data_IF_700525754914
#
_entry.id   IF_700525754914
#
_cell.length_a   1.000
_cell.length_b   1.000
_cell.length_c   1.000
_cell.angle_alpha   90.00
_cell.angle_beta   90.00
_cell.angle_gamma   90.00
#
_symmetry.space_group_name_H-M   'P 1'
#
loop_
_entity.id
_entity.type
_entity.pdbx_description
1 polymer ?
#
# COMPACT_ATOMS: atom_id res chain seq x y z
N UNK A 1 5.81 -53.62 4.43
CA UNK A 1 5.80 -52.01 3.89
C UNK A 1 6.33 -51.11 4.52
N UNK A 2 8.07 -50.74 4.70
CA UNK A 2 8.60 -49.41 4.91
C UNK A 2 8.25 -48.49 4.75
N UNK A 3 8.35 -47.87 5.67
CA UNK A 3 7.86 -46.43 5.50
C UNK A 3 9.41 -45.63 5.30
N UNK A 4 9.41 -45.06 3.76
CA UNK A 4 10.21 -44.35 3.99
C UNK A 4 10.52 -42.37 4.24
N UNK A 5 11.14 -42.63 5.53
CA UNK A 5 11.91 -41.16 6.03
C UNK A 5 12.42 -40.68 5.24
N UNK A 6 11.33 -39.77 4.30
CA UNK A 6 11.97 -38.87 3.56
C UNK A 6 12.77 -37.54 4.23
N UNK A 7 13.68 -37.96 4.74
CA UNK A 7 14.86 -36.87 4.90
C UNK A 7 14.75 -36.20 3.68
N UNK A 8 14.31 -34.59 4.30
CA UNK A 8 14.68 -33.88 2.96
C UNK A 8 16.24 -32.74 3.34
N UNK A 9 17.03 -33.57 2.92
CA UNK A 9 18.55 -33.43 2.95
C UNK A 9 18.67 -32.32 1.73
N UNK A 10 18.90 -30.74 2.84
CA UNK A 10 19.67 -29.86 1.97
C UNK A 10 18.44 -28.58 2.12
N UNK A 11 17.66 -28.24 3.35
CA UNK A 11 17.54 -26.77 3.64
C UNK A 11 18.25 -25.96 3.73
N UNK A 12 18.89 -25.24 2.73
CA UNK A 12 20.41 -24.66 2.50
C UNK A 12 19.53 -23.43 3.55
N UNK A 13 20.75 -22.68 4.37
CA UNK A 13 20.13 -21.48 5.66
C UNK A 13 19.98 -20.68 4.55
N UNK A 14 20.77 -20.09 3.67
CA UNK A 14 20.51 -19.24 2.87
C UNK A 14 18.58 -19.06 2.05
N UNK A 15 18.56 -20.08 1.63
CA UNK A 15 16.91 -20.49 1.13
C UNK A 15 15.67 -20.53 2.35
N UNK A 16 16.12 -20.91 3.93
CA UNK A 16 15.52 -20.43 4.81
C UNK A 16 15.42 -19.49 5.07
N UNK A 17 16.66 -18.34 5.16
CA UNK A 17 16.53 -16.47 5.30
C UNK A 17 15.67 -16.17 4.14
N UNK A 18 15.68 -17.03 2.69
CA UNK A 18 15.15 -16.10 1.56
C UNK A 18 13.67 -16.23 1.72
N UNK A 19 13.26 -17.51 2.42
CA UNK A 19 11.82 -17.63 2.36
C UNK A 19 11.13 -17.56 4.08
N UNK A 20 11.87 -16.53 4.77
CA UNK A 20 11.72 -15.79 5.84
C UNK A 20 11.61 -14.76 5.90
N UNK A 21 11.82 -13.55 5.05
CA UNK A 21 11.92 -12.27 4.68
C UNK A 21 10.44 -12.01 4.26
N UNK A 22 10.42 -10.92 4.84
CA UNK A 22 8.85 -10.27 5.16
C UNK A 22 8.83 -9.58 3.61
N UNK A 23 9.07 -10.21 2.57
CA UNK A 23 8.44 -9.44 1.32
C UNK A 23 7.37 -8.95 0.48
N UNK A 24 6.40 -9.67 1.54
CA UNK A 24 4.68 -8.92 1.43
C UNK A 24 4.69 -7.53 2.18
N UNK A 25 5.54 -7.77 3.18
CA UNK A 25 5.56 -6.17 4.37
C UNK A 25 6.33 -5.25 3.79
N UNK A 26 7.75 -5.21 2.70
CA UNK A 26 8.21 -4.50 1.84
C UNK A 26 7.11 -4.04 1.13
N UNK A 27 6.52 -4.48 0.49
CA UNK A 27 5.40 -4.25 -0.93
C UNK A 27 4.63 -3.01 -0.47
N UNK A 28 3.88 -3.41 0.83
CA UNK A 28 2.69 -2.56 1.80
C UNK A 28 3.82 -1.21 2.02
N UNK A 29 4.94 -1.41 2.53
CA UNK A 29 5.59 -0.42 3.12
C UNK A 29 5.47 0.52 1.92
N UNK A 30 6.49 0.12 0.56
CA UNK A 30 6.31 0.89 -0.33
C UNK A 30 5.44 1.80 -0.70
N UNK A 31 3.87 1.09 -1.17
CA UNK A 31 2.42 1.89 -1.29
C UNK A 31 2.34 2.98 0.19
N UNK A 32 2.20 2.26 0.95
CA UNK A 32 1.59 3.18 2.26
C UNK A 32 3.12 4.50 2.36
N UNK A 33 4.55 4.37 2.59
CA UNK A 33 5.40 5.31 2.23
C UNK A 33 5.45 6.17 0.75
N UNK A 34 5.31 5.44 -0.16
CA UNK A 34 4.90 6.15 -1.45
C UNK A 34 4.24 6.99 -1.51
N UNK A 35 2.36 6.73 -0.62
CA UNK A 35 1.28 7.31 -0.52
C UNK A 35 1.61 9.00 0.14
N UNK A 36 2.37 8.48 1.24
CA UNK A 36 2.30 9.62 2.38
C UNK A 36 3.42 10.48 1.75
N UNK A 37 4.56 10.11 1.25
CA UNK A 37 5.41 11.38 0.49
C UNK A 37 4.35 11.87 -1.21
N UNK A 38 4.32 10.94 -1.99
CA UNK A 38 4.10 11.48 -3.16
C UNK A 38 2.50 12.19 -3.30
N UNK A 39 2.11 12.54 -2.03
CA UNK A 39 0.83 13.74 -2.07
C UNK A 39 1.68 14.61 -1.77
N UNK A 40 2.75 14.93 -1.44
CA UNK A 40 3.14 16.44 -0.70
C UNK A 40 4.46 16.31 -2.37
N UNK A 41 4.66 15.64 -3.12
CA UNK A 41 5.47 15.79 -4.49
C UNK A 41 4.42 16.33 -5.33
N UNK A 42 3.67 15.69 -5.40
CA UNK A 42 2.28 15.79 -6.27
C UNK A 42 1.59 16.78 -6.25
N UNK A 43 1.36 17.65 -4.98
CA UNK A 43 0.22 18.58 -4.83
C UNK A 43 1.35 19.83 -4.01
N UNK A 44 2.44 20.27 -3.93
CA UNK A 44 3.20 21.26 -2.92
C UNK A 44 3.97 21.82 -4.30
N UNK A 45 2.86 23.04 -5.21
CA UNK A 45 3.33 23.30 -6.44
C UNK A 45 2.55 24.24 -6.92
N UNK A 46 3.09 24.96 -7.85
CA UNK A 46 2.16 25.82 -8.78
C UNK A 46 0.88 25.29 -9.52
N UNK A 47 1.04 24.22 -9.76
CA UNK A 47 -0.40 23.49 -10.27
C UNK A 47 -1.69 23.37 -9.46
N UNK A 48 -1.27 22.96 -8.17
CA UNK A 48 -2.09 22.38 -7.18
C UNK A 48 -2.20 23.65 -5.83
N UNK A 49 -1.45 23.22 -4.78
CA UNK A 49 -1.64 23.89 -3.42
C UNK A 49 -1.12 25.73 -3.91
N UNK A 50 -0.43 26.22 -4.79
CA UNK A 50 -0.53 27.80 -5.31
C UNK A 50 -1.13 28.22 -6.45
N UNK A 51 -1.47 27.18 -7.16
CA UNK A 51 -2.24 27.63 -8.07
C UNK A 51 -3.09 28.89 -7.84
N UNK A 52 -3.34 29.79 -8.62
CA UNK A 52 -4.20 31.32 -8.05
C UNK A 52 -5.61 31.09 -8.63
N UNK A 53 -5.52 30.15 -9.77
CA UNK A 53 -6.79 30.24 -10.31
C UNK A 53 -8.14 29.18 -9.59
N UNK A 54 -7.55 28.62 -8.54
CA UNK A 54 -8.35 27.78 -7.28
C UNK A 54 -8.64 28.40 -6.46
N UNK A 55 -10.25 28.60 -6.53
CA UNK A 55 -11.08 28.70 -5.13
C UNK A 55 -9.90 28.43 -3.76
N UNK A 56 -10.34 28.95 -2.51
CA UNK A 56 -9.69 28.85 -1.53
C UNK A 56 -9.66 27.55 -0.88
N UNK A 57 -11.36 27.24 -1.10
CA UNK A 57 -11.49 26.12 -1.01
C UNK A 57 -11.10 24.86 -1.50
N UNK A 58 -11.04 24.72 -2.85
CA UNK A 58 -9.91 23.70 -3.78
C UNK A 58 -8.79 23.91 -2.71
N UNK A 59 -8.23 24.57 -2.85
CA UNK A 59 -7.24 24.20 -1.47
C UNK A 59 -6.93 23.92 -0.35
N UNK A 60 -8.13 24.32 0.53
CA UNK A 60 -8.55 23.61 1.34
C UNK A 60 -8.46 21.87 1.36
N UNK A 61 -9.23 21.43 0.52
CA UNK A 61 -9.82 19.48 -0.01
C UNK A 61 -8.59 19.13 -0.17
N UNK A 62 -7.63 20.15 -1.14
CA UNK A 62 -6.22 19.91 -1.09
C UNK A 62 -4.94 19.27 -0.28
N UNK A 63 -4.96 20.42 0.54
CA UNK A 63 -4.26 20.26 1.98
C UNK A 63 -4.72 18.92 3.07
N UNK A 64 -5.59 19.09 3.20
CA UNK A 64 -6.76 17.55 3.65
C UNK A 64 -6.27 16.51 3.23
N UNK A 65 -6.27 16.74 1.65
CA UNK A 65 -6.11 15.37 0.93
C UNK A 65 -4.29 15.01 1.18
N UNK A 66 -3.74 15.71 1.09
CA UNK A 66 -2.11 15.85 1.17
C UNK A 66 -1.91 15.32 2.93
N UNK A 67 -2.84 15.97 3.86
CA UNK A 67 -2.78 15.11 5.02
C UNK A 67 -2.81 13.84 5.24
N UNK A 68 -4.21 13.52 4.89
CA UNK A 68 -4.30 12.84 5.05
C UNK A 68 -3.87 11.33 4.25
N UNK A 69 -3.12 11.55 3.09
CA UNK A 69 -2.28 10.48 2.56
C UNK A 69 -0.86 10.38 3.78
N UNK A 70 -0.38 11.10 4.29
CA UNK A 70 0.35 11.05 5.52
C UNK A 70 -0.30 10.49 6.04
N UNK A 71 -1.79 10.83 6.52
CA UNK A 71 -1.80 9.88 8.18
C UNK A 71 -2.00 8.67 7.82
N UNK A 72 -2.55 7.96 6.78
CA UNK A 72 -3.11 6.89 6.34
C UNK A 72 -1.88 6.15 6.14
N UNK A 73 -0.77 6.88 5.69
CA UNK A 73 0.63 5.95 5.35
C UNK A 73 1.00 5.49 6.56
N UNK A 74 1.49 6.44 7.50
CA UNK A 74 1.84 6.22 9.13
C UNK A 74 0.85 5.44 9.69
N UNK A 75 -0.21 5.32 9.96
CA UNK A 75 -1.23 3.84 10.23
C UNK A 75 -1.02 2.72 9.42
N UNK A 76 -0.67 2.60 8.27
CA UNK A 76 -0.73 1.27 7.39
C UNK A 76 0.29 1.03 8.08
N UNK A 77 1.25 1.70 7.89
CA UNK A 77 2.92 1.07 8.61
C UNK A 77 3.09 0.40 10.19
N UNK A 78 2.47 1.39 11.02
CA UNK A 78 1.79 1.00 12.78
C UNK A 78 1.46 -0.32 12.60
N UNK A 79 -0.02 -0.41 12.32
CA UNK A 79 -0.45 -2.00 11.37
C UNK A 79 0.16 -2.65 10.95
N UNK A 80 0.98 -2.57 10.18
CA UNK A 80 2.09 -3.61 9.10
C UNK A 80 2.92 -4.37 9.90
N UNK A 81 3.65 -3.25 10.64
CA UNK A 81 4.90 -3.54 11.79
C UNK A 81 4.46 -3.39 13.04
N UNK A 82 3.73 -3.55 13.70
CA UNK A 82 3.63 -3.82 15.49
C UNK A 82 3.81 -5.32 15.94
N UNK A 83 4.02 -5.32 16.88
CA UNK A 83 4.41 -6.96 17.39
C UNK A 83 3.52 -7.35 17.07
N UNK A 84 3.34 -8.38 17.58
CA UNK A 84 1.92 -10.29 17.10
C UNK A 84 1.50 -9.62 16.21
N UNK A 85 1.68 -9.49 14.74
CA UNK A 85 1.38 -9.44 13.70
C UNK A 85 -0.45 -10.86 13.51
N UNK A 86 -1.15 -10.68 13.48
CA UNK A 86 -2.20 -11.76 13.16
C UNK A 86 -2.48 -11.29 11.31
N UNK A 87 -3.89 -11.97 11.18
CA UNK A 87 -4.22 -12.22 9.55
C UNK A 87 -4.93 -10.68 9.75
N UNK A 88 -5.45 -10.55 11.07
CA UNK A 88 -6.27 -9.20 11.08
C UNK A 88 -5.42 -7.78 11.49
N UNK A 89 -4.31 -7.73 11.63
CA UNK A 89 -3.33 -6.55 11.81
C UNK A 89 -3.08 -6.50 10.44
N UNK A 90 -2.54 -7.47 9.28
CA UNK A 90 -2.58 -7.73 8.39
C UNK A 90 -3.16 -6.78 6.91
N UNK A 91 -4.53 -7.37 7.57
CA UNK A 91 -5.65 -6.91 6.44
C UNK A 91 -6.03 -5.41 6.87
N UNK A 92 -6.16 -4.80 8.05
CA UNK A 92 -6.42 -3.44 8.03
C UNK A 92 -4.87 -2.73 8.00
N UNK A 93 -3.52 -2.80 7.92
CA UNK A 93 -2.46 -2.69 6.88
C UNK A 93 -3.20 -2.27 5.54
N UNK A 94 -3.32 -3.24 4.84
CA UNK A 94 -3.46 -3.88 3.79
C UNK A 94 -4.90 -2.59 3.17
N UNK A 95 -5.77 -2.80 4.09
CA UNK A 95 -7.27 -1.71 3.62
C UNK A 95 -6.32 -0.47 4.15
N UNK A 96 -5.86 0.32 4.59
CA UNK A 96 -5.32 1.35 4.98
C UNK A 96 -4.72 2.08 4.10
N UNK A 97 -3.48 1.26 3.66
CA UNK A 97 -2.59 1.30 2.34
C UNK A 97 -3.62 1.70 1.41
N UNK A 98 -4.84 0.66 0.89
CA UNK A 98 -5.24 0.95 -0.16
C UNK A 98 -6.28 2.21 -0.36
N UNK A 99 -6.50 2.22 0.94
CA UNK A 99 -8.12 3.17 0.69
C UNK A 99 -7.84 4.68 -0.14
N UNK A 100 -6.81 5.22 0.03
CA UNK A 100 -6.05 6.51 -0.57
C UNK A 100 -6.58 6.16 -2.42
N UNK A 101 -6.07 4.97 -2.69
CA UNK A 101 -6.10 5.00 -3.85
C UNK A 101 -7.21 4.34 -4.42
N UNK A 102 -8.27 3.99 -3.55
CA UNK A 102 -9.17 3.47 -3.92
C UNK A 102 -10.43 4.23 -4.26
N UNK A 103 -10.12 5.38 -3.44
CA UNK A 103 -10.95 7.10 -3.55
C UNK A 103 -10.44 7.82 -4.92
N UNK A 104 -9.28 7.76 -5.15
CA UNK A 104 -9.02 8.03 -6.18
C UNK A 104 -9.52 7.26 -7.26
N UNK A 105 -9.64 6.51 -7.81
CA UNK A 105 -10.26 5.12 -8.36
C UNK A 105 -11.97 5.97 -8.38
N UNK A 106 -12.56 6.20 -7.44
CA UNK A 106 -13.75 6.04 -7.20
C UNK A 106 -14.44 7.53 -7.67
N UNK A 107 -13.44 8.62 -7.75
CA UNK A 107 -13.93 9.94 -8.44
C UNK A 107 -14.66 10.12 -9.65
N UNK A 108 -14.59 8.77 -10.52
CA UNK A 108 -15.17 8.76 -12.15
C UNK A 108 -16.57 8.99 -11.72
N UNK A 109 -16.89 8.29 -10.68
CA UNK A 109 -18.40 8.41 -10.30
C UNK A 109 -19.25 9.74 -9.80
N UNK A 110 -18.23 10.56 -9.91
CA UNK A 110 -18.65 12.21 -9.42
C UNK A 110 -19.09 13.55 -10.58
N UNK A 111 -20.09 13.97 -10.46
CA UNK A 111 -20.55 14.86 -11.54
C UNK A 111 -18.93 15.59 -11.69
N UNK A 112 -18.70 16.60 -12.80
CA UNK A 112 -18.11 17.99 -12.58
C UNK A 112 -16.45 17.76 -12.36
N UNK A 113 -16.07 16.31 -12.43
CA UNK A 113 -14.58 15.83 -11.84
C UNK A 113 -13.47 16.37 -12.90
N UNK A 114 -12.21 16.59 -12.98
CA UNK A 114 -11.16 16.74 -14.10
C UNK A 114 -10.01 16.08 -13.08
N UNK A 115 -9.47 15.19 -13.94
CA UNK A 115 -7.88 14.51 -13.69
C UNK A 115 -6.84 15.56 -13.47
N UNK A 116 -6.96 16.85 -14.11
CA UNK A 116 -6.19 18.10 -14.22
C UNK A 116 -7.11 19.11 -14.70
N UNK A 117 -6.18 20.81 -13.91
CA UNK A 117 -6.76 21.59 -14.50
C UNK A 117 -6.20 22.47 -15.91
N UNK A 118 -7.67 23.03 -16.55
CA UNK A 118 -6.75 24.08 -17.51
C UNK A 118 -5.33 24.94 -17.32
N UNK A 119 -4.60 24.52 -18.07
CA UNK A 119 -4.63 23.94 -19.59
C UNK A 119 -4.35 22.50 -19.96
N UNK A 120 -4.44 21.93 -18.87
CA UNK A 120 -3.90 20.11 -18.89
C UNK A 120 -5.22 19.72 -19.47
N UNK A 121 -4.84 18.76 -20.10
CA UNK A 121 -5.80 17.67 -20.41
C UNK A 121 -6.06 16.29 -19.51
N UNK A 122 -7.57 15.95 -19.47
CA UNK A 122 -7.85 14.91 -18.87
C UNK A 122 -7.15 13.68 -19.42
N UNK A 123 -6.14 13.54 -18.71
CA UNK A 123 -5.45 12.34 -19.28
C UNK A 123 -4.91 11.38 -17.96
N UNK A 124 -5.60 11.70 -16.77
CA UNK A 124 -5.42 10.82 -15.31
C UNK A 124 -4.12 10.49 -15.54
N UNK A 125 -2.89 11.43 -15.39
CA UNK A 125 -1.65 11.10 -15.23
C UNK A 125 -1.69 9.72 -13.43
N UNK A 126 -2.46 10.26 -12.91
CA UNK A 126 -2.68 9.91 -11.43
C UNK A 126 -2.18 8.50 -11.57
N UNK A 127 -3.33 7.65 -12.69
CA UNK A 127 -3.40 6.05 -12.34
C UNK A 127 -1.90 5.50 -13.07
N UNK A 128 -0.75 6.52 -13.31
CA UNK A 128 0.68 5.73 -13.49
C UNK A 128 0.98 5.30 -11.87
N UNK A 129 0.83 5.74 -11.14
CA UNK A 129 1.13 5.86 -9.20
C UNK A 129 -0.02 4.98 -8.73
N UNK A 130 -1.17 5.03 -8.80
CA UNK A 130 -2.78 4.94 -8.16
C UNK A 130 -2.64 3.30 -8.36
N UNK A 131 -2.70 2.48 -9.66
CA UNK A 131 -2.60 1.17 -10.24
C UNK A 131 -1.30 0.30 -9.65
N UNK A 132 0.04 0.76 -9.90
CA UNK A 132 1.32 0.26 -9.26
C UNK A 132 1.08 0.21 -7.32
N UNK A 133 0.77 1.53 -6.84
CA UNK A 133 0.52 1.57 -5.63
C UNK A 133 -0.39 0.38 -5.03
N UNK A 134 -1.47 0.25 -5.71
CA UNK A 134 -2.56 -1.17 -5.23
C UNK A 134 -2.19 -2.15 -5.56
N UNK A 135 -1.49 -2.91 -7.05
CA UNK A 135 -0.92 -3.99 -6.96
C UNK A 135 0.42 -4.33 -6.38
N UNK A 136 1.02 -3.06 -5.43
CA UNK A 136 1.79 -3.50 -4.40
C UNK A 136 0.94 -4.07 -3.15
N UNK A 137 0.14 -3.38 -2.77
CA UNK A 137 -0.76 -3.96 -1.94
C UNK A 137 -1.34 -5.35 -1.74
N UNK A 138 -1.97 -4.85 -2.96
CA UNK A 138 -2.47 -6.56 -2.92
C UNK A 138 -1.53 -7.60 -3.45
N UNK A 139 -0.49 -7.45 -4.13
CA UNK A 139 0.99 -8.74 -3.56
C UNK A 139 1.39 -8.89 -2.27
N UNK A 140 1.73 -7.71 -1.82
CA UNK A 140 2.25 -7.43 -0.24
C UNK A 140 1.20 -8.26 0.65
N UNK A 141 0.01 -8.12 0.78
CA UNK A 141 -1.22 -8.92 1.07
C UNK A 141 -1.02 -10.06 1.02
N UNK A 142 -1.11 -10.62 -0.45
CA UNK A 142 -1.46 -11.96 -0.58
C UNK A 142 0.04 -13.05 -0.23
N UNK A 143 1.39 -12.55 -0.44
CA UNK A 143 2.54 -13.23 0.31
C UNK A 143 2.36 -12.94 1.65
N UNK A 144 2.35 -11.90 2.40
CA UNK A 144 2.24 -12.17 3.65
C UNK A 144 1.12 -13.25 4.51
N UNK A 145 0.33 -12.95 3.60
CA UNK A 145 -0.61 -13.54 4.27
C UNK A 145 -0.08 -15.29 4.38
N UNK A 146 0.23 -15.69 3.07
CA UNK A 146 0.52 -17.35 2.96
C UNK A 146 2.11 -17.24 3.81
N UNK A 147 2.51 -16.50 4.28
CA UNK A 147 3.48 -16.57 5.43
C UNK A 147 3.47 -16.44 6.68
N UNK A 148 2.05 -15.96 7.29
CA UNK A 148 1.26 -16.00 8.50
C UNK A 148 1.13 -17.04 8.58
N UNK A 149 0.13 -17.62 7.71
CA UNK A 149 -0.62 -19.22 7.98
C UNK A 149 0.37 -20.43 7.96
N UNK A 150 1.74 -19.95 7.08
CA UNK A 150 2.39 -21.32 6.85
C UNK A 150 3.32 -21.24 8.68
N UNK A 151 3.73 -20.30 8.83
CA UNK A 151 4.26 -20.08 10.31
C UNK A 151 3.60 -20.80 11.25
N UNK A 152 2.24 -20.24 11.61
CA UNK A 152 1.58 -20.84 12.31
C UNK A 152 0.91 -22.54 12.43
N UNK A 153 0.73 -22.57 11.17
CA UNK A 153 0.89 -24.59 10.91
C UNK A 153 2.38 -25.07 11.44
N UNK A 154 3.04 -24.91 11.16
CA UNK A 154 4.79 -25.38 11.51
C UNK A 154 4.74 -25.18 13.18
N UNK A 155 4.35 -23.77 14.07
CA UNK A 155 4.15 -24.36 15.19
C UNK A 155 3.14 -25.40 15.91
N UNK A 156 2.01 -25.20 15.34
CA UNK A 156 1.17 -25.53 15.80
C UNK A 156 1.51 -27.79 15.57
N UNK A 157 2.54 -28.05 14.90
CA UNK A 157 2.91 -29.45 14.81
C UNK A 157 4.08 -29.77 14.92
N UNK A 158 4.51 -28.94 15.57
CA UNK A 158 5.96 -29.39 16.54
C UNK A 158 5.69 -29.11 18.17
#
# INVERSE_FOLDING_TARGET
MSRRDITIEGDNVSDRNRRNFPWGKVLISLSAAGTGVGVYVADWNESHIYNPAWPPHAKFHNAQTMSMGVALGVAALYYLWKPAQTRASLATAATIASIYGLTQLSVVFYPGISSVDPPGENTWPQLMTTLPSLGFVLTGYLIERRRITRDQYVTASA
#
